data_IF_667145401141
#
_entry.id   IF_667145401141
#
_cell.length_a   1.000
_cell.length_b   1.000
_cell.length_c   1.000
_cell.angle_alpha   90.00
_cell.angle_beta   90.00
_cell.angle_gamma   90.00
#
_symmetry.space_group_name_H-M   'P 1'
#
loop_
_entity.id
_entity.type
_entity.pdbx_description
1 polymer ?
#
# COMPACT_ATOMS: atom_id res chain seq x y z
N UNK A 1 17.39 7.28 8.62
CA UNK A 1 17.12 7.41 7.59
C UNK A 1 15.17 7.95 7.46
N UNK A 2 15.22 8.35 6.41
CA UNK A 2 13.88 8.72 6.51
C UNK A 2 12.59 7.64 6.42
N UNK A 3 11.42 8.10 6.98
CA UNK A 3 10.80 7.05 6.92
C UNK A 3 9.84 6.72 5.38
N UNK A 4 9.51 5.59 4.64
CA UNK A 4 8.99 5.48 3.60
C UNK A 4 8.03 6.31 3.45
N UNK A 5 7.29 6.46 4.20
CA UNK A 5 6.15 7.61 4.36
C UNK A 5 5.42 7.55 5.64
N UNK A 6 4.52 9.16 5.63
CA UNK A 6 3.43 8.93 6.64
C UNK A 6 2.03 8.72 6.58
N UNK A 7 1.69 8.22 7.55
CA UNK A 7 0.26 7.27 6.89
C UNK A 7 -0.67 8.78 7.28
N UNK A 8 -0.50 9.86 8.12
CA UNK A 8 -1.39 11.00 7.80
C UNK A 8 -1.05 11.32 6.77
N UNK A 9 -0.82 11.33 6.11
CA UNK A 9 -0.45 12.22 4.17
C UNK A 9 -0.82 10.84 3.59
N UNK A 10 -1.23 10.12 3.33
CA UNK A 10 -1.99 9.09 2.36
C UNK A 10 -3.10 8.51 3.06
N UNK A 11 -3.91 8.01 1.88
CA UNK A 11 -4.97 7.05 2.15
C UNK A 11 -4.70 5.77 2.28
N UNK A 12 -4.84 4.81 3.55
CA UNK A 12 -4.19 3.72 3.20
C UNK A 12 -5.19 2.82 3.03
N UNK A 13 -4.57 1.92 2.26
CA UNK A 13 -5.75 0.80 2.03
C UNK A 13 -5.38 -0.70 2.23
N UNK A 14 -3.97 -1.08 2.73
CA UNK A 14 -3.70 -1.83 3.13
C UNK A 14 -2.48 -2.04 4.46
N UNK A 15 -2.48 -2.76 5.17
CA UNK A 15 -1.45 -2.73 6.65
C UNK A 15 -1.19 -4.13 6.53
N UNK A 16 -0.18 -4.72 6.95
CA UNK A 16 0.51 -5.80 8.01
C UNK A 16 0.10 -5.40 8.94
N UNK A 17 -0.69 -6.93 9.51
CA UNK A 17 -1.08 -7.07 11.34
C UNK A 17 0.01 -8.02 12.07
N UNK A 18 0.65 -6.67 13.18
CA UNK A 18 1.81 -7.03 13.65
C UNK A 18 1.64 -8.38 14.61
N UNK A 19 0.40 -8.58 15.11
CA UNK A 19 0.30 -8.73 15.64
C UNK A 19 0.16 -10.63 15.14
N UNK A 20 -0.21 -10.60 13.90
CA UNK A 20 -0.37 -11.95 13.17
C UNK A 20 1.00 -12.37 12.46
N UNK A 21 2.00 -11.43 12.53
CA UNK A 21 3.33 -11.56 11.45
C UNK A 21 4.46 -12.08 13.05
N UNK A 22 5.60 -12.35 12.49
CA UNK A 22 6.75 -12.84 13.09
C UNK A 22 7.90 -11.49 13.02
N UNK A 23 7.80 -10.56 14.03
CA UNK A 23 7.74 -9.30 14.46
C UNK A 23 9.80 -9.03 14.43
N UNK A 24 10.35 -10.51 14.28
CA UNK A 24 11.22 -10.83 15.27
C UNK A 24 12.55 -10.69 14.25
N UNK A 25 12.24 -10.99 12.73
CA UNK A 25 12.51 -10.87 11.59
C UNK A 25 13.66 -9.90 11.66
N UNK A 26 15.06 -9.82 11.23
CA UNK A 26 16.05 -8.54 10.80
C UNK A 26 15.29 -7.91 9.73
N UNK A 27 16.10 -6.48 10.25
CA UNK A 27 15.52 -5.48 9.03
C UNK A 27 14.49 -4.50 8.97
N UNK A 28 13.54 -4.93 10.25
CA UNK A 28 12.39 -4.40 10.40
C UNK A 28 13.03 -2.82 11.59
N UNK A 29 12.89 -1.60 10.28
CA UNK A 29 13.68 -0.50 10.96
C UNK A 29 12.38 0.15 11.40
N UNK A 30 11.00 0.04 11.49
CA UNK A 30 9.99 0.87 11.69
C UNK A 30 9.17 0.84 13.32
N UNK A 31 9.40 1.74 14.25
CA UNK A 31 9.07 1.58 15.79
C UNK A 31 7.48 1.77 16.01
N UNK A 32 6.95 2.10 15.24
CA UNK A 32 5.47 2.69 15.29
C UNK A 32 4.52 1.58 15.11
N UNK A 33 4.78 0.45 14.53
CA UNK A 33 3.93 -0.46 14.31
C UNK A 33 3.05 -0.18 13.11
N UNK A 34 3.50 0.85 12.49
CA UNK A 34 2.51 1.04 11.06
C UNK A 34 3.10 0.67 9.69
N UNK A 35 2.69 -0.42 9.37
CA UNK A 35 3.46 -0.98 8.48
C UNK A 35 2.34 -1.43 7.03
N UNK A 36 2.32 -0.11 6.49
CA UNK A 36 1.05 -0.02 5.46
C UNK A 36 2.30 -0.59 4.13
N UNK A 37 1.43 -1.54 3.27
CA UNK A 37 1.22 -2.27 2.37
C UNK A 37 1.24 -2.10 0.64
N UNK A 38 0.01 -0.86 1.15
CA UNK A 38 -0.44 -0.25 0.12
C UNK A 38 -1.44 0.84 0.35
N UNK A 39 -1.47 2.20 -0.03
CA UNK A 39 -1.99 3.30 0.00
C UNK A 39 -2.23 3.97 -1.81
N UNK A 40 -2.84 4.90 -1.51
CA UNK A 40 -3.50 5.67 -2.64
C UNK A 40 -2.65 7.54 -2.21
N UNK A 41 -2.62 8.56 -2.63
CA UNK A 41 -2.42 9.79 -2.63
C UNK A 41 -2.89 10.91 -3.53
N UNK A 42 -3.19 12.10 -3.63
CA UNK A 42 -2.65 13.15 -4.62
C UNK A 42 -1.69 13.31 -4.93
N UNK A 43 -1.00 13.63 -5.58
CA UNK A 43 0.11 14.45 -5.98
C UNK A 43 0.24 15.78 -6.80
N UNK A 44 -0.07 16.70 -6.34
CA UNK A 44 -0.55 18.27 -7.09
C UNK A 44 -1.57 17.55 -7.91
N UNK A 45 -0.86 17.54 -9.43
CA UNK A 45 -2.34 17.02 -10.19
C UNK A 45 -2.79 15.92 -10.16
N UNK A 46 -1.57 15.08 -10.05
CA UNK A 46 -1.32 13.73 -10.32
C UNK A 46 -2.30 12.40 -9.07
N UNK A 47 -2.30 10.92 -9.47
CA UNK A 47 -2.52 10.48 -8.31
C UNK A 47 -1.81 9.27 -8.18
N UNK A 48 -0.95 9.20 -6.86
CA UNK A 48 0.08 8.31 -6.82
C UNK A 48 -0.80 6.93 -6.06
N UNK A 49 -0.47 5.55 -6.57
CA UNK A 49 -0.96 4.41 -6.16
C UNK A 49 0.44 3.52 -6.14
N UNK A 50 0.30 3.25 -4.52
CA UNK A 50 1.21 2.19 -4.33
C UNK A 50 1.11 1.02 -3.32
N UNK A 51 1.95 -0.19 -4.00
CA UNK A 51 1.68 -1.30 -3.26
C UNK A 51 3.27 -2.27 -3.61
N UNK A 52 3.38 -2.67 -2.43
CA UNK A 52 4.49 -3.54 -1.95
C UNK A 52 4.37 -5.14 -2.12
N UNK A 53 3.09 -5.10 -2.54
CA UNK A 53 3.12 -7.15 -2.98
C UNK A 53 3.54 -7.56 -3.82
N UNK A 54 4.43 -8.65 -4.42
CA UNK A 54 4.72 -9.34 -5.29
C UNK A 54 5.88 -9.54 -5.12
N UNK A 55 6.94 -9.93 -4.00
CA UNK A 55 7.73 -10.70 -3.91
C UNK A 55 8.01 -12.33 -4.55
N UNK A 56 6.83 -12.46 -4.37
CA UNK A 56 6.36 -13.84 -4.78
C UNK A 56 5.62 -13.93 -6.15
N UNK A 57 6.30 -14.82 -6.59
CA UNK A 57 5.25 -15.27 -8.53
C UNK A 57 3.91 -14.89 -8.10
N UNK A 58 3.73 -16.47 -6.90
CA UNK A 58 1.64 -16.63 -6.19
C UNK A 58 1.38 -15.85 -6.26
N UNK A 59 1.85 -14.62 -6.04
CA UNK A 59 0.75 -13.52 -5.76
C UNK A 59 -0.09 -13.17 -6.85
N UNK A 60 0.22 -12.82 -8.12
CA UNK A 60 -0.22 -12.63 -9.35
C UNK A 60 -1.17 -13.65 -9.19
N UNK A 61 -1.66 -14.66 -9.40
CA UNK A 61 -2.18 -15.72 -9.36
C UNK A 61 -3.76 -15.78 -8.20
N UNK A 62 -3.21 -14.65 -7.28
CA UNK A 62 -4.58 -14.33 -6.51
C UNK A 62 -5.31 -13.40 -6.59
N UNK A 63 -6.69 -14.14 -6.39
CA UNK A 63 -7.62 -12.91 -7.72
C UNK A 63 -7.88 -11.90 -6.93
N UNK A 64 -7.85 -11.86 -5.18
CA UNK A 64 -7.55 -10.70 -4.20
C UNK A 64 -6.98 -9.41 -4.91
N UNK A 65 -5.32 -10.09 -5.43
CA UNK A 65 -4.04 -9.19 -5.04
C UNK A 65 -4.64 -8.45 -6.28
N UNK A 66 -4.57 -9.47 -7.51
CA UNK A 66 -4.90 -9.00 -8.87
C UNK A 66 -5.92 -7.98 -9.05
N UNK A 67 -7.26 -8.04 -8.45
CA UNK A 67 -8.53 -7.04 -8.37
C UNK A 67 -7.75 -5.79 -8.12
N UNK A 68 -7.37 -6.04 -6.74
CA UNK A 68 -6.52 -4.90 -5.67
C UNK A 68 -5.29 -4.00 -6.73
N UNK A 69 -4.58 -4.45 -7.17
CA UNK A 69 -3.86 -4.04 -8.37
C UNK A 69 -4.57 -3.65 -10.04
N UNK A 70 -5.53 -4.15 -10.22
CA UNK A 70 -6.22 -3.60 -11.13
C UNK A 70 -7.40 -2.24 -10.81
N UNK A 71 -8.05 -2.28 -9.44
CA UNK A 71 -8.68 -1.03 -8.88
C UNK A 71 -7.67 -0.12 -9.13
N UNK A 72 -6.08 0.04 -8.04
CA UNK A 72 -5.52 0.24 -8.01
C UNK A 72 -4.85 1.72 -9.20
N UNK A 73 -4.70 0.81 -10.26
CA UNK A 73 -4.27 1.08 -11.58
C UNK A 73 -5.52 2.09 -12.25
N UNK A 74 -6.65 1.45 -12.30
CA UNK A 74 -7.79 2.76 -12.85
C UNK A 74 -7.55 3.62 -12.18
N UNK A 75 -7.77 3.49 -10.86
CA UNK A 75 -7.78 4.68 -9.85
C UNK A 75 -6.78 6.25 -10.14
N UNK A 76 -5.58 5.37 -10.21
CA UNK A 76 -4.70 6.57 -10.84
C UNK A 76 -5.16 7.04 -12.23
N UNK A 77 -4.86 6.07 -13.11
CA UNK A 77 -5.72 6.98 -14.29
C UNK A 77 -7.28 7.40 -14.17
N UNK A 78 -8.02 7.21 -13.48
CA UNK A 78 -9.20 8.28 -13.33
C UNK A 78 -10.70 7.18 -13.59
N UNK A 79 -10.62 6.21 -13.93
CA UNK A 79 -11.36 4.89 -14.59
C UNK A 79 -11.87 4.56 -13.02
N UNK A 80 -11.45 4.34 -11.98
CA UNK A 80 -12.51 4.06 -11.01
C UNK A 80 -12.79 5.03 -10.08
N UNK A 81 -13.51 5.61 -9.45
CA UNK A 81 -14.25 6.52 -8.44
C UNK A 81 -13.62 5.46 -6.73
N UNK A 82 -12.77 6.81 -6.00
CA UNK A 82 -12.68 6.57 -4.38
C UNK A 82 -12.44 7.48 -3.62
N UNK A 83 -13.38 7.49 -3.04
CA UNK A 83 -12.67 8.82 -2.08
C UNK A 83 -11.70 9.11 -0.88
N UNK A 84 -10.77 9.92 -1.55
CA UNK A 84 -9.19 10.35 -0.93
C UNK A 84 -8.80 11.28 -0.67
N UNK A 85 -8.68 12.02 0.34
CA UNK A 85 -7.95 13.13 1.06
C UNK A 85 -6.93 13.83 -0.31
N UNK A 86 -7.18 15.12 0.00
CA UNK A 86 -6.27 15.60 -0.89
C UNK A 86 -5.60 16.75 0.01
#
# INVERSE_FOLDING_TARGET
LKAPYDSKAVDMLLRLDPEKSDMKVGGIKREDNDFGVSWVRHWEKGRVFYCSLGHNHEMYWHPKVVRHYLAGIQWALGDYEAKVAR
#
